data_IF_079902021071
#
_entry.id   IF_079902021071
#
_cell.length_a   1.000
_cell.length_b   1.000
_cell.length_c   1.000
_cell.angle_alpha   90.00
_cell.angle_beta   90.00
_cell.angle_gamma   90.00
#
_symmetry.space_group_name_H-M   'P 1'
#
loop_
_entity.id
_entity.type
_entity.pdbx_description
1 polymer ?
#
# COMPACT_ATOMS: atom_id res chain seq x y z
N UNK A 1 21.15 -9.32 13.49
CA UNK A 1 20.54 -9.29 12.69
C UNK A 1 19.23 -8.95 12.02
N UNK A 2 18.91 -8.14 10.81
CA UNK A 2 17.78 -7.63 10.70
C UNK A 2 16.60 -8.80 10.25
N UNK A 3 15.51 -9.12 11.00
CA UNK A 3 14.82 -9.55 10.39
C UNK A 3 13.41 -9.18 10.01
N UNK A 4 13.13 -9.26 8.55
CA UNK A 4 11.99 -8.98 8.15
C UNK A 4 10.36 -9.13 8.54
N UNK A 5 10.70 -10.26 8.89
CA UNK A 5 8.89 -11.09 9.43
C UNK A 5 8.87 -10.38 10.51
N UNK A 6 9.52 -10.19 11.58
CA UNK A 6 9.44 -9.69 12.89
C UNK A 6 8.81 -8.18 12.76
N UNK A 7 9.59 -6.81 11.58
CA UNK A 7 9.83 -6.23 11.17
C UNK A 7 8.10 -6.18 10.24
N UNK A 8 7.63 -6.70 9.82
CA UNK A 8 6.36 -6.53 9.40
C UNK A 8 5.45 -6.57 10.09
N UNK A 9 5.27 -7.34 10.87
CA UNK A 9 4.45 -7.77 12.23
C UNK A 9 4.54 -6.51 12.90
N UNK A 10 5.22 -6.04 13.58
CA UNK A 10 5.26 -5.07 14.19
C UNK A 10 4.52 -3.43 13.41
N UNK A 11 5.49 -3.33 12.16
CA UNK A 11 4.87 -2.50 11.63
C UNK A 11 3.53 -2.25 11.13
N UNK A 12 2.86 -3.40 11.02
CA UNK A 12 1.47 -3.37 10.72
C UNK A 12 0.67 -3.39 11.87
N UNK A 13 1.14 -3.82 13.26
CA UNK A 13 0.49 -3.68 14.61
C UNK A 13 0.03 -2.32 15.08
N UNK A 14 1.63 -1.56 14.76
CA UNK A 14 1.96 0.17 15.21
C UNK A 14 0.69 0.41 14.13
N UNK A 15 0.64 0.48 12.96
CA UNK A 15 -0.49 1.25 11.97
C UNK A 15 -1.81 0.99 12.33
N UNK A 16 -2.23 -0.40 12.70
CA UNK A 16 -3.57 -0.68 13.25
C UNK A 16 -3.96 0.25 14.60
N UNK A 17 -2.96 -0.03 15.42
CA UNK A 17 -3.26 1.08 16.45
C UNK A 17 -3.22 2.59 16.65
N UNK A 18 -2.40 2.87 15.69
CA UNK A 18 -2.16 4.44 15.17
C UNK A 18 -3.69 4.78 14.32
N UNK A 19 -3.97 4.45 13.29
CA UNK A 19 -5.04 4.26 12.23
C UNK A 19 -6.42 4.03 12.82
N UNK A 20 -6.71 3.09 13.95
CA UNK A 20 -7.95 2.40 14.05
C UNK A 20 -8.85 2.21 13.37
N UNK A 21 -9.96 2.96 13.47
CA UNK A 21 -11.11 2.50 11.80
C UNK A 21 -11.30 4.01 11.39
N UNK A 22 -10.29 4.74 11.12
CA UNK A 22 -10.11 5.86 10.49
C UNK A 22 -9.76 5.91 8.82
N UNK A 23 -11.00 5.85 8.41
CA UNK A 23 -10.33 5.72 6.50
C UNK A 23 -9.15 7.07 6.34
N UNK A 24 -8.39 6.29 5.44
CA UNK A 24 -7.15 7.23 5.67
C UNK A 24 -6.52 6.69 4.02
N UNK A 25 -5.92 7.96 3.05
CA UNK A 25 -5.41 7.64 1.36
C UNK A 25 -4.23 7.48 1.70
N UNK A 26 -3.64 6.78 0.53
CA UNK A 26 -2.59 6.83 0.17
C UNK A 26 -2.04 7.36 -1.49
N UNK A 27 -1.29 7.97 -1.81
CA UNK A 27 -1.16 8.03 -3.17
C UNK A 27 -0.38 7.27 -3.49
N UNK A 28 -0.83 6.17 -4.43
CA UNK A 28 0.01 5.02 -5.00
C UNK A 28 0.70 5.42 -6.66
N UNK A 29 1.94 5.54 -6.50
CA UNK A 29 2.52 5.91 -7.61
C UNK A 29 2.84 4.17 -8.24
N UNK A 30 2.93 2.96 -7.62
CA UNK A 30 4.23 2.04 -8.38
C UNK A 30 4.93 1.68 -8.19
N UNK A 31 5.77 2.66 -6.65
CA UNK A 31 6.73 2.86 -6.69
C UNK A 31 7.07 1.87 -5.49
N UNK A 32 8.94 1.13 -5.24
CA UNK A 32 8.88 0.50 -4.33
C UNK A 32 8.33 0.66 -2.75
N UNK A 33 8.45 2.28 -2.03
CA UNK A 33 8.08 2.58 -1.28
C UNK A 33 6.72 2.75 -1.12
N UNK A 34 6.14 3.74 -1.90
CA UNK A 34 4.56 3.32 -1.98
C UNK A 34 3.71 2.17 -1.97
N UNK A 35 3.83 1.07 -2.66
CA UNK A 35 3.65 0.00 -3.33
C UNK A 35 3.50 -0.94 -1.42
N UNK A 36 5.06 -0.84 -1.23
CA UNK A 36 5.30 -1.21 0.13
C UNK A 36 4.52 -0.68 1.44
N UNK A 37 4.30 0.35 1.39
CA UNK A 37 3.67 1.26 2.55
C UNK A 37 1.53 0.67 2.30
N UNK A 38 1.26 0.87 0.94
CA UNK A 38 -0.12 -0.14 0.68
C UNK A 38 -0.19 -1.13 1.06
N UNK A 39 0.76 -2.31 0.73
CA UNK A 39 0.59 -3.49 1.31
C UNK A 39 0.67 -3.51 2.93
N UNK A 40 1.42 -2.75 3.56
CA UNK A 40 1.28 -3.22 4.85
C UNK A 40 0.13 -2.24 6.03
N UNK A 41 -0.17 -1.14 5.23
CA UNK A 41 -1.46 -0.16 6.03
C UNK A 41 -2.69 -1.14 5.27
N UNK A 42 -3.01 -1.55 4.15
CA UNK A 42 -3.98 -2.50 3.72
C UNK A 42 -3.95 -3.58 4.51
N UNK A 43 -3.08 -4.22 5.29
CA UNK A 43 -3.00 -5.45 5.81
C UNK A 43 -3.59 -4.96 7.26
N UNK A 44 -3.33 -3.54 7.71
CA UNK A 44 -3.66 -3.30 9.04
C UNK A 44 -5.43 -3.10 9.28
N UNK A 45 -5.82 -2.18 8.21
CA UNK A 45 -6.73 -1.59 8.48
C UNK A 45 -7.78 -2.16 7.46
N UNK A 46 -7.58 -2.61 6.04
CA UNK A 46 -8.85 -3.20 5.42
C UNK A 46 -9.28 -2.25 4.39
N UNK A 47 -10.40 -2.20 4.09
CA UNK A 47 -11.22 -1.68 3.77
C UNK A 47 -11.10 0.51 3.89
N UNK A 48 -10.67 0.59 4.76
CA UNK A 48 -10.49 1.69 5.42
C UNK A 48 -9.14 2.37 4.61
N UNK A 49 -8.30 1.79 4.12
CA UNK A 49 -7.22 2.24 2.87
C UNK A 49 -7.94 2.35 1.87
N UNK A 50 -7.97 4.04 1.27
CA UNK A 50 -8.25 4.30 0.15
C UNK A 50 -7.19 4.51 -0.79
N UNK A 51 -6.53 3.63 -1.77
CA UNK A 51 -5.56 4.14 -2.42
C UNK A 51 -5.62 4.80 -4.18
N UNK A 52 -5.17 5.45 -4.03
CA UNK A 52 -5.78 6.64 -4.70
C UNK A 52 -4.04 6.35 -6.07
N UNK A 53 -4.30 5.71 -7.42
CA UNK A 53 -3.30 5.67 -8.53
C UNK A 53 -3.77 6.84 -9.67
N UNK A 54 -2.69 7.80 -9.84
CA UNK A 54 -2.85 8.30 -11.25
C UNK A 54 -1.88 8.35 -12.15
N UNK A 55 -2.59 8.03 -13.47
CA UNK A 55 -1.77 7.79 -14.68
C UNK A 55 -2.07 9.41 -15.15
N UNK A 56 0.09 9.62 -15.05
CA UNK A 56 0.22 10.75 -15.43
C UNK A 56 0.30 11.14 -16.84
N UNK A 57 -0.41 10.36 -17.77
CA UNK A 57 0.49 9.82 -19.20
C UNK A 57 1.81 9.82 -19.76
N UNK A 58 2.87 9.60 -18.43
CA UNK A 58 3.97 9.67 -18.34
C UNK A 58 4.94 8.47 -17.99
N UNK A 59 3.98 7.71 -17.84
CA UNK A 59 4.65 6.11 -17.25
C UNK A 59 5.06 5.44 -18.23
N UNK A 60 5.60 4.48 -18.08
CA UNK A 60 6.36 3.04 -19.16
C UNK A 60 5.60 2.51 -19.50
N UNK A 61 5.98 2.06 -20.58
CA UNK A 61 4.79 0.79 -21.10
C UNK A 61 4.38 -0.04 -20.51
N UNK A 62 2.97 -0.09 -20.36
CA UNK A 62 1.99 -1.36 -19.64
C UNK A 62 2.62 -0.80 -18.20
N UNK A 63 2.98 -0.06 -17.60
CA UNK A 63 3.35 0.04 -16.12
C UNK A 63 1.99 0.01 -14.90
N UNK A 64 0.93 1.21 -15.70
CA UNK A 64 -0.31 2.06 -15.56
C UNK A 64 -1.33 0.82 -15.35
N UNK A 65 -1.38 -0.16 -16.29
CA UNK A 65 -1.99 -1.31 -16.35
C UNK A 65 -1.58 -2.33 -14.99
N UNK A 66 -0.46 -3.19 -14.99
CA UNK A 66 -0.10 -3.62 -14.06
C UNK A 66 -0.07 -3.01 -12.75
N UNK A 67 -0.04 -2.21 -12.53
CA UNK A 67 -0.46 -1.93 -11.49
C UNK A 67 -1.24 -1.29 -10.85
N UNK A 68 -2.28 -1.40 -11.42
CA UNK A 68 -4.01 -1.63 -11.53
C UNK A 68 -4.71 -3.02 -11.14
N UNK A 69 -3.74 -3.78 -11.88
CA UNK A 69 -4.19 -5.33 -11.58
C UNK A 69 -3.69 -5.80 -10.21
N UNK A 70 -2.38 -5.74 -10.27
CA UNK A 70 -1.86 -5.92 -8.78
C UNK A 70 -2.64 -5.18 -7.32
N UNK A 71 -3.41 -3.88 -7.83
CA UNK A 71 -3.88 -3.35 -6.39
C UNK A 71 -5.10 -3.35 -5.99
N UNK A 72 -6.07 -3.72 -7.18
CA UNK A 72 -7.14 -3.94 -7.74
C UNK A 72 -7.30 -5.44 -6.76
N UNK A 73 -6.53 -6.02 -6.47
CA UNK A 73 -7.08 -7.86 -5.99
C UNK A 73 -5.77 -7.90 -4.89
N UNK A 74 -5.57 -7.15 -4.23
CA UNK A 74 -4.41 -7.23 -3.04
C UNK A 74 -4.63 -6.14 -2.02
N UNK A 75 -5.06 -5.14 -2.21
CA UNK A 75 -5.53 -4.31 -1.35
C UNK A 75 -6.82 -3.83 -0.80
#
# INVERSE_FOLDING_TARGET
MFDAEKFIKNAVEEAKETLKEKKTIIALSGGVDSSTCAMLVGKAIGENLVCVFVDTGFMRKNEPERIREIFETKV
#
